data_IF_462076840327
#
_entry.id   IF_462076840327
#
_cell.length_a   1.000
_cell.length_b   1.000
_cell.length_c   1.000
_cell.angle_alpha   90.00
_cell.angle_beta   90.00
_cell.angle_gamma   90.00
#
_symmetry.space_group_name_H-M   'P 1'
#
loop_
_entity.id
_entity.type
_entity.pdbx_description
1 polymer ?
#
# COMPACT_ATOMS: atom_id res chain seq x y z
N UNK A 1 29.44 -2.39 7.19
CA UNK A 1 28.48 -1.92 6.15
C UNK A 1 28.92 -0.84 5.70
N UNK A 2 29.57 -1.02 3.88
CA UNK A 2 29.52 -0.18 3.81
C UNK A 2 28.84 0.58 3.13
N UNK A 3 28.89 2.28 3.08
CA UNK A 3 27.34 3.31 2.79
C UNK A 3 27.03 2.36 1.65
N UNK A 4 25.70 2.06 1.19
CA UNK A 4 25.63 1.75 0.30
C UNK A 4 25.30 3.13 -0.83
N UNK A 5 25.88 3.02 -1.67
CA UNK A 5 26.06 4.33 -3.00
C UNK A 5 24.63 4.84 -3.26
N UNK A 6 24.22 5.42 -2.70
CA UNK A 6 22.74 5.76 -3.42
C UNK A 6 22.81 5.95 -4.79
N UNK A 7 22.32 4.32 -4.71
CA UNK A 7 21.98 3.60 -6.36
C UNK A 7 21.04 4.96 -6.81
N UNK A 8 20.64 5.59 -6.53
CA UNK A 8 19.33 6.86 -6.99
C UNK A 8 20.47 8.38 -7.42
N UNK A 9 21.61 7.75 -7.40
CA UNK A 9 22.21 9.28 -7.76
C UNK A 9 21.79 9.41 -9.28
N UNK A 10 21.63 10.38 -9.48
CA UNK A 10 21.27 10.55 -11.33
C UNK A 10 20.47 10.77 -11.61
N UNK A 11 19.59 9.65 -10.50
CA UNK A 11 18.16 9.53 -11.51
C UNK A 11 17.18 10.37 -11.50
N UNK A 12 16.66 10.73 -12.28
CA UNK A 12 15.46 12.24 -12.48
C UNK A 12 14.62 11.90 -11.64
N UNK A 13 14.36 13.20 -11.05
CA UNK A 13 13.08 13.53 -9.84
C UNK A 13 11.63 13.44 -10.69
N UNK A 14 10.87 12.34 -10.00
CA UNK A 14 9.10 12.66 -10.51
C UNK A 14 8.76 14.00 -10.33
N UNK A 15 8.17 14.79 -11.35
CA UNK A 15 7.86 16.30 -10.90
C UNK A 15 6.42 15.98 -9.66
N UNK A 16 6.59 16.91 -8.88
CA UNK A 16 5.77 17.01 -7.83
C UNK A 16 4.81 18.43 -8.53
N UNK A 17 3.65 17.78 -8.16
CA UNK A 17 2.44 18.57 -8.70
C UNK A 17 1.72 19.04 -7.35
N UNK A 18 1.39 20.20 -6.91
CA UNK A 18 0.45 20.50 -6.11
C UNK A 18 -1.33 21.23 -6.53
N UNK A 19 -1.93 20.84 -5.84
CA UNK A 19 -3.65 21.53 -6.66
C UNK A 19 -4.09 20.83 -7.58
N UNK A 20 -3.34 19.52 -7.80
CA UNK A 20 -4.44 19.01 -9.02
C UNK A 20 -6.02 19.06 -9.05
N UNK A 21 -6.15 19.75 -10.04
CA UNK A 21 -7.93 19.04 -10.28
C UNK A 21 -8.17 18.30 -11.65
N UNK A 22 -8.88 17.47 -11.57
CA UNK A 22 -9.88 16.67 -12.75
C UNK A 22 -9.41 17.52 -13.87
N UNK A 23 -9.57 19.03 -14.38
CA UNK A 23 -9.85 19.09 -15.57
C UNK A 23 -7.96 19.41 -16.02
N UNK A 24 -7.32 20.00 -15.19
CA UNK A 24 -5.98 19.98 -15.15
C UNK A 24 -5.14 18.44 -15.83
N UNK A 25 -5.65 17.26 -14.90
CA UNK A 25 -5.64 16.24 -15.07
C UNK A 25 -5.68 15.30 -16.24
N UNK A 26 -6.82 15.25 -16.77
CA UNK A 26 -7.40 15.05 -18.10
C UNK A 26 -6.29 15.38 -19.44
N UNK A 27 -6.48 16.88 -19.31
CA UNK A 27 -5.57 18.33 -20.16
C UNK A 27 -4.11 17.87 -20.35
N UNK A 28 -4.02 17.62 -19.44
CA UNK A 28 -2.14 17.89 -18.87
C UNK A 28 -1.64 16.46 -18.40
N UNK A 29 -2.09 15.75 -17.87
CA UNK A 29 -1.48 14.86 -17.72
C UNK A 29 -1.60 13.09 -18.09
N UNK A 30 -2.98 13.06 -18.38
CA UNK A 30 -3.50 12.13 -19.23
C UNK A 30 -2.57 11.59 -20.33
N UNK A 31 -2.79 13.22 -21.37
CA UNK A 31 -2.24 13.03 -22.63
C UNK A 31 -0.04 12.99 -22.44
N UNK A 32 0.48 13.86 -21.33
CA UNK A 32 1.76 13.22 -21.58
C UNK A 32 2.45 11.82 -21.42
N UNK A 33 1.80 11.18 -20.43
CA UNK A 33 1.89 9.78 -20.88
C UNK A 33 3.19 9.53 -19.65
N UNK A 34 3.52 10.60 -18.66
CA UNK A 34 4.99 10.73 -17.76
C UNK A 34 4.12 10.20 -16.48
N UNK A 35 5.48 10.12 -15.83
CA UNK A 35 5.09 9.76 -13.89
C UNK A 35 5.20 11.24 -13.78
N UNK A 36 4.31 11.52 -12.46
CA UNK A 36 4.12 12.63 -11.79
C UNK A 36 3.73 12.29 -10.28
N UNK A 37 4.19 12.85 -9.46
CA UNK A 37 3.74 12.70 -7.96
C UNK A 37 2.37 13.89 -7.99
N UNK A 38 1.39 13.45 -6.88
CA UNK A 38 0.46 14.37 -7.08
C UNK A 38 -0.03 14.90 -5.78
N UNK A 39 0.95 15.60 -4.73
CA UNK A 39 1.09 15.80 -3.78
C UNK A 39 -0.23 16.48 -2.70
N UNK A 40 -0.57 15.77 -1.94
CA UNK A 40 -1.80 16.96 -1.48
C UNK A 40 -3.39 16.60 -2.02
N UNK A 41 -3.48 15.90 -2.78
CA UNK A 41 -4.44 15.63 -3.53
C UNK A 41 -5.45 14.69 -2.63
N UNK A 42 -5.14 13.46 -1.88
CA UNK A 42 -6.13 13.02 -1.17
C UNK A 42 -6.02 13.33 0.44
N UNK A 43 -5.30 14.60 0.76
CA UNK A 43 -5.18 14.81 2.35
C UNK A 43 -6.25 14.83 3.00
N UNK A 44 -7.48 15.09 2.56
CA UNK A 44 -8.10 15.47 2.84
C UNK A 44 -9.32 14.00 3.46
N UNK A 45 -9.04 12.80 2.73
CA UNK A 45 -9.50 11.69 3.52
C UNK A 45 -9.30 11.10 4.64
N UNK A 46 -10.43 10.74 5.23
CA UNK A 46 -10.59 10.74 6.55
C UNK A 46 -9.31 9.80 7.15
N UNK A 47 -9.24 8.43 6.31
CA UNK A 47 -8.52 7.66 6.16
C UNK A 47 -6.73 8.40 6.65
N UNK A 48 -6.35 9.53 5.81
CA UNK A 48 -4.87 10.17 5.62
C UNK A 48 -5.03 10.84 6.80
N UNK A 49 -5.99 11.69 7.51
CA UNK A 49 -6.36 12.35 8.95
C UNK A 49 -5.68 11.62 9.93
N UNK A 50 -6.55 10.20 10.00
CA UNK A 50 -5.90 9.60 11.08
C UNK A 50 -4.55 9.08 11.08
N UNK A 51 -4.72 8.94 9.56
CA UNK A 51 -2.48 8.20 9.69
C UNK A 51 -1.59 9.24 10.55
N UNK A 52 -2.23 10.88 9.87
CA UNK A 52 -1.51 11.69 10.25
C UNK A 52 -1.31 12.05 11.60
N UNK A 53 -2.18 11.09 12.91
CA UNK A 53 -2.59 11.21 14.11
C UNK A 53 -1.71 10.07 14.63
N UNK A 54 -1.78 8.86 14.27
CA UNK A 54 -1.03 7.82 14.66
C UNK A 54 -1.07 6.53 13.89
N UNK A 55 -0.42 5.64 13.72
CA UNK A 55 -0.61 4.18 13.34
C UNK A 55 -2.41 3.40 13.74
N UNK A 56 -2.02 4.13 15.16
CA UNK A 56 -3.39 3.20 16.01
C UNK A 56 -4.37 4.16 15.39
N UNK A 57 -4.14 5.32 15.25
CA UNK A 57 -5.83 5.76 14.76
C UNK A 57 -6.47 5.33 13.63
N UNK A 58 -5.43 5.01 12.33
CA UNK A 58 -5.11 4.79 11.33
C UNK A 58 -6.13 3.45 11.51
N UNK A 59 -5.35 2.63 12.31
CA UNK A 59 -6.32 1.04 12.36
C UNK A 59 -7.70 1.41 13.07
N UNK A 60 -7.56 1.89 14.34
CA UNK A 60 -8.94 2.12 14.71
C UNK A 60 -10.03 2.45 13.46
N UNK A 61 -9.74 3.84 12.42
CA UNK A 61 -10.66 3.83 11.46
C UNK A 61 -11.12 3.46 10.15
N UNK A 62 -10.04 2.22 10.28
CA UNK A 62 -9.79 0.94 9.37
C UNK A 62 -10.98 -0.09 10.19
N UNK A 63 -10.97 -0.58 11.31
CA UNK A 63 -11.68 -1.17 12.03
C UNK A 63 -13.26 -0.72 11.83
N UNK A 64 -13.48 0.30 11.27
CA UNK A 64 -14.75 0.86 11.30
C UNK A 64 -15.30 0.73 10.17
N UNK A 65 -14.77 -0.13 9.95
CA UNK A 65 -15.11 -0.83 8.12
C UNK A 65 -14.39 -2.21 8.16
N UNK A 66 -15.88 -3.02 9.09
CA UNK A 66 -15.31 -4.34 8.71
C UNK A 66 -14.99 -5.34 7.62
N UNK A 67 -13.94 -5.91 7.30
CA UNK A 67 -13.93 -6.79 5.86
C UNK A 67 -15.36 -7.73 5.98
N UNK A 68 -15.62 -8.13 4.85
CA UNK A 68 -16.77 -9.68 4.67
C UNK A 68 -16.19 -10.33 4.43
N UNK A 69 -15.05 -10.41 4.21
CA UNK A 69 -14.45 -11.61 3.81
C UNK A 69 -13.30 -11.58 4.28
N UNK A 70 -11.80 -12.75 4.34
CA UNK A 70 -10.64 -13.19 4.49
C UNK A 70 -10.35 -12.55 3.36
N UNK A 71 -8.66 -12.04 3.49
CA UNK A 71 -7.52 -12.13 2.81
C UNK A 71 -6.44 -13.32 3.00
N UNK A 72 -5.46 -13.36 1.79
CA UNK A 72 -4.36 -13.69 1.84
C UNK A 72 -3.55 -12.23 1.77
N UNK A 73 -2.55 -12.99 2.84
CA UNK A 73 -1.16 -12.52 3.25
C UNK A 73 0.32 -12.99 3.59
N UNK A 74 1.04 -12.85 2.85
CA UNK A 74 2.32 -13.53 2.87
C UNK A 74 3.13 -12.75 4.81
N UNK A 75 3.64 -14.02 4.75
CA UNK A 75 4.60 -14.03 5.99
C UNK A 75 5.74 -14.29 5.92
N UNK A 76 6.84 -14.15 6.39
CA UNK A 76 8.53 -14.19 5.41
C UNK A 76 9.66 -14.19 6.65
N UNK A 77 10.31 -14.79 7.11
CA UNK A 77 11.46 -14.89 8.66
C UNK A 77 11.72 -13.48 8.53
N UNK A 78 12.57 -13.07 9.65
CA UNK A 78 13.59 -11.84 9.66
C UNK A 78 13.89 -11.84 8.59
N UNK A 79 14.87 -12.66 8.11
CA UNK A 79 16.16 -13.18 7.87
C UNK A 79 15.83 -12.06 6.02
N UNK A 80 14.33 -12.60 5.59
CA UNK A 80 14.07 -12.04 4.01
C UNK A 80 14.11 -10.96 4.43
N UNK A 81 14.16 -9.81 5.02
CA UNK A 81 14.19 -8.02 5.39
C UNK A 81 13.06 -7.82 4.25
N UNK A 82 12.00 -8.16 4.63
CA UNK A 82 10.85 -7.89 3.63
C UNK A 82 10.69 -8.14 2.10
N UNK A 83 11.97 -9.29 1.56
CA UNK A 83 12.46 -8.92 0.39
C UNK A 83 11.32 -10.80 -0.16
N UNK A 84 10.02 -10.68 -0.43
CA UNK A 84 9.26 -11.77 -0.33
C UNK A 84 9.55 -12.54 -2.26
N UNK A 85 10.17 -13.03 -2.05
CA UNK A 85 10.25 -14.07 -3.26
C UNK A 85 10.54 -15.50 -3.23
N UNK A 86 11.57 -16.20 -4.06
CA UNK A 86 11.53 -17.65 -4.00
C UNK A 86 12.83 -17.86 -2.60
N UNK A 87 12.68 -19.09 -2.39
CA UNK A 87 13.50 -19.80 -1.70
C UNK A 87 15.09 -19.78 -2.35
N UNK A 88 16.25 -19.97 -1.40
CA UNK A 88 17.57 -19.79 -1.96
C UNK A 88 17.68 -21.03 -3.12
N UNK A 89 17.49 -22.00 -3.07
CA UNK A 89 17.20 -23.46 -3.72
C UNK A 89 16.21 -22.95 -5.08
N UNK A 90 15.45 -22.17 -5.41
CA UNK A 90 14.53 -21.45 -5.95
C UNK A 90 13.36 -22.49 -6.19
N UNK A 91 12.97 -23.79 -5.26
CA UNK A 91 12.29 -24.85 -4.98
C UNK A 91 10.82 -24.64 -4.32
N UNK A 92 10.61 -23.35 -3.66
CA UNK A 92 9.66 -22.52 -3.11
C UNK A 92 9.69 -21.46 -3.04
N UNK A 93 8.96 -21.02 -2.09
CA UNK A 93 8.96 -19.86 -1.45
C UNK A 93 9.43 -19.22 -0.31
N UNK A 94 10.04 -18.08 -0.26
CA UNK A 94 10.84 -17.63 1.15
C UNK A 94 9.45 -17.37 2.22
N UNK A 95 8.63 -17.83 1.71
CA UNK A 95 7.59 -17.39 3.07
C UNK A 95 6.08 -18.14 2.75
N UNK A 96 5.10 -18.51 3.70
CA UNK A 96 3.97 -18.70 3.63
C UNK A 96 3.02 -17.78 3.32
N UNK A 97 1.88 -18.27 2.83
CA UNK A 97 0.53 -17.64 2.94
C UNK A 97 -0.45 -18.07 3.41
N UNK A 98 -1.14 -16.91 4.08
CA UNK A 98 -1.81 -17.18 5.78
C UNK A 98 -3.07 -16.84 4.79
N UNK A 99 -4.41 -17.12 5.36
CA UNK A 99 -5.73 -16.65 5.21
C UNK A 99 -6.35 -16.32 6.58
N UNK A 100 -6.45 -14.88 6.73
CA UNK A 100 -7.02 -14.58 7.96
C UNK A 100 -7.85 -13.07 7.64
N UNK A 101 -8.32 -12.85 8.47
CA UNK A 101 -8.99 -11.44 8.47
C UNK A 101 -8.15 -9.87 8.38
N UNK A 102 -8.64 -9.55 7.66
CA UNK A 102 -8.32 -7.72 7.43
C UNK A 102 -7.42 -6.93 8.71
N UNK A 103 -8.21 -7.18 9.98
CA UNK A 103 -8.14 -6.48 11.29
C UNK A 103 -6.93 -7.40 11.86
N UNK A 104 -6.73 -8.75 11.43
CA UNK A 104 -5.80 -9.42 12.14
C UNK A 104 -4.64 -9.65 11.69
N UNK A 105 -4.36 -8.91 10.33
CA UNK A 105 -3.43 -8.18 9.57
C UNK A 105 -2.81 -7.24 10.05
N UNK A 106 -3.74 -6.24 10.45
CA UNK A 106 -3.69 -5.06 10.75
C UNK A 106 -3.05 -4.73 12.48
N UNK A 107 -3.67 -5.48 13.69
CA UNK A 107 -2.80 -5.54 14.57
C UNK A 107 -2.26 -6.45 15.05
N UNK A 108 -1.42 -7.38 14.17
CA UNK A 108 -0.11 -7.99 13.75
C UNK A 108 0.88 -6.92 13.53
N UNK A 109 0.31 -5.89 12.65
CA UNK A 109 1.73 -5.24 11.79
C UNK A 109 1.75 -4.08 13.22
N UNK A 110 0.56 -3.62 13.80
CA UNK A 110 0.84 -2.56 15.05
C UNK A 110 1.58 -2.96 15.98
N UNK A 111 1.07 -4.57 16.39
CA UNK A 111 1.84 -4.98 18.00
C UNK A 111 3.44 -5.59 17.41
N UNK A 112 3.58 -5.37 16.26
CA UNK A 112 5.23 -5.79 15.97
C UNK A 112 6.09 -4.67 15.31
N UNK A 113 5.54 -3.14 14.76
CA UNK A 113 6.10 -2.54 13.91
C UNK A 113 7.60 -2.32 14.46
N UNK A 114 7.99 -1.74 15.89
CA UNK A 114 9.30 -1.89 16.26
C UNK A 114 9.81 -3.34 16.89
N UNK A 115 9.50 -4.51 16.37
CA UNK A 115 9.86 -5.75 16.45
C UNK A 115 11.15 -5.78 15.07
N UNK A 116 12.35 -5.84 15.10
CA UNK A 116 13.02 -6.46 14.08
C UNK A 116 13.38 -8.07 13.87
N UNK A 117 12.67 -8.57 15.16
CA UNK A 117 12.89 -10.11 14.86
C UNK A 117 11.68 -9.99 14.97
N UNK A 118 10.81 -9.74 14.29
CA UNK A 118 9.25 -10.15 13.85
C UNK A 118 9.50 -10.70 12.45
N UNK A 119 8.32 -11.19 12.09
CA UNK A 119 8.32 -11.55 10.50
C UNK A 119 7.79 -10.54 10.08
N UNK A 120 8.33 -11.05 8.83
CA UNK A 120 7.71 -9.89 7.86
C UNK A 120 6.49 -10.04 7.16
N UNK A 121 5.31 -8.98 7.03
CA UNK A 121 4.44 -9.47 7.03
C UNK A 121 3.42 -8.55 5.77
N UNK A 122 3.01 -8.53 4.90
CA UNK A 122 2.32 -8.30 3.23
C UNK A 122 1.04 -8.65 2.95
N UNK A 123 0.33 -7.85 2.48
CA UNK A 123 -0.86 -8.61 1.62
C UNK A 123 -0.97 -7.17 0.79
N UNK A 124 -0.95 -7.87 -0.72
CA UNK A 124 -0.71 -6.68 -1.06
C UNK A 124 -2.31 -6.88 -2.81
N UNK A 125 -2.76 -6.00 -3.28
CA UNK A 125 -3.76 -6.19 -4.59
C UNK A 125 -5.06 -6.80 -4.15
N UNK A 126 -5.18 -6.87 -2.42
CA UNK A 126 -6.50 -7.38 -2.16
C UNK A 126 -7.66 -6.46 -2.04
N UNK A 127 -8.46 -6.93 -3.35
CA UNK A 127 -9.84 -6.21 -4.22
C UNK A 127 -10.77 -6.01 -3.31
N UNK A 128 -10.39 -4.49 -2.72
CA UNK A 128 -11.26 -3.72 -1.70
C UNK A 128 -13.15 -3.73 -1.67
N UNK A 129 -13.58 -4.06 -3.09
CA UNK A 129 -14.70 -3.23 -3.00
C UNK A 129 -15.36 -5.07 -2.77
N UNK A 130 -14.84 -6.13 -3.26
CA UNK A 130 -15.10 -7.25 -1.92
C UNK A 130 -15.20 -7.36 -0.73
N UNK A 131 -13.85 -7.02 -0.49
CA UNK A 131 -13.17 -7.53 1.32
C UNK A 131 -14.10 -6.39 2.10
N UNK A 132 -14.14 -4.59 1.70
CA UNK A 132 -14.49 -4.02 2.57
C UNK A 132 -14.78 -3.18 1.58
N UNK A 133 -16.23 -3.34 1.02
CA UNK A 133 -17.18 -2.25 -0.10
C UNK A 133 -17.53 -0.92 0.63
N UNK A 134 -17.76 -1.44 1.81
CA UNK A 134 -18.33 0.02 3.20
C UNK A 134 -17.20 1.00 3.22
N UNK A 135 -15.83 0.69 2.82
CA UNK A 135 -14.68 1.47 2.78
C UNK A 135 -14.24 2.31 1.55
N UNK A 136 -14.80 1.85 0.34
CA UNK A 136 -14.64 1.96 -0.71
C UNK A 136 -15.21 3.56 -1.26
N UNK A 137 -16.90 4.25 -0.46
CA UNK A 137 -17.18 5.67 -0.75
C UNK A 137 -16.41 6.21 0.41
N UNK A 138 -15.56 6.01 1.25
CA UNK A 138 -14.99 6.82 2.17
C UNK A 138 -13.56 7.09 1.48
N UNK A 139 -13.03 6.43 0.37
CA UNK A 139 -12.15 6.97 -0.15
C UNK A 139 -11.85 7.11 -1.97
N UNK A 140 -12.14 8.77 -1.99
CA UNK A 140 -12.91 8.65 -3.07
C UNK A 140 -11.84 9.27 -3.84
N UNK A 141 -11.57 8.61 -5.70
CA UNK A 141 -10.62 8.99 -6.59
C UNK A 141 -11.45 10.31 -7.23
N UNK A 142 -10.63 12.10 -6.91
CA UNK A 142 -11.41 12.77 -7.25
C UNK A 142 -10.98 13.08 -8.64
N UNK A 143 -9.82 12.49 -8.97
CA UNK A 143 -9.64 13.16 -10.89
C UNK A 143 -9.94 11.95 -11.55
N UNK A 144 -10.59 10.93 -11.45
CA UNK A 144 -11.52 10.10 -12.43
C UNK A 144 -13.16 10.37 -12.27
N UNK A 145 -13.56 9.74 -13.70
CA UNK A 145 -15.11 9.99 -13.53
C UNK A 145 -16.15 9.29 -12.73
N UNK A 146 -16.90 9.27 -11.40
CA UNK A 146 -17.64 8.68 -11.12
C UNK A 146 -17.88 7.04 -11.20
N UNK A 147 -17.81 7.21 -12.80
CA UNK A 147 -19.37 6.06 -13.41
C UNK A 147 -18.03 5.58 -14.00
N UNK A 148 -16.43 5.66 -13.80
CA UNK A 148 -15.27 4.60 -14.84
C UNK A 148 -15.65 3.65 -13.80
N UNK A 149 -15.45 2.31 -14.79
CA UNK A 149 -14.82 0.89 -13.54
C UNK A 149 -13.73 1.47 -13.61
N UNK A 150 -13.34 1.01 -11.93
CA UNK A 150 -12.23 1.03 -11.24
C UNK A 150 -11.53 0.30 -10.86
N UNK A 151 -10.44 -0.91 -10.88
CA UNK A 151 -9.91 -1.60 -9.86
C UNK A 151 -9.57 -1.10 -8.68
N UNK A 152 -10.35 -1.28 -7.72
CA UNK A 152 -9.42 -0.42 -6.85
C UNK A 152 -9.04 -1.31 -5.62
N UNK A 153 -7.26 -1.70 -5.13
CA UNK A 153 -6.78 -2.50 -4.45
C UNK A 153 -6.34 -1.84 -3.57
N UNK A 154 -6.19 -2.58 -2.43
CA UNK A 154 -5.39 -2.11 -0.95
C UNK A 154 -4.39 -3.36 -0.96
N UNK A 155 -3.21 -2.40 -0.81
CA UNK A 155 -2.00 -3.33 -0.52
C UNK A 155 -1.72 -2.54 1.49
N UNK A 156 -1.50 -3.48 2.06
CA UNK A 156 -0.97 -3.34 3.56
C UNK A 156 0.00 -4.54 3.69
N UNK A 157 0.95 -3.83 4.85
CA UNK A 157 1.94 -4.58 5.50
C UNK A 157 3.32 -3.74 6.17
N UNK A 158 3.93 -4.14 7.23
CA UNK A 158 5.34 -3.47 7.38
C UNK A 158 6.26 -3.29 5.71
N UNK A 159 7.58 -3.08 6.66
CA UNK A 159 8.46 -2.70 5.95
C UNK A 159 9.01 -3.61 4.65
N UNK A 160 8.58 -3.34 3.47
CA UNK A 160 8.79 -4.49 2.70
C UNK A 160 9.92 -3.75 1.55
N UNK A 161 10.19 -5.08 0.87
CA UNK A 161 10.96 -4.22 -0.52
C UNK A 161 9.99 -5.44 -2.02
N UNK A 162 9.37 -4.89 -2.55
CA UNK A 162 8.84 -4.78 -3.87
C UNK A 162 9.56 -5.41 -5.09
N UNK A 163 9.78 -5.92 -5.59
CA UNK A 163 10.52 -6.42 -7.61
C UNK A 163 9.93 -5.31 -8.21
N UNK A 164 10.71 -4.72 -9.31
CA UNK A 164 9.72 -4.44 -10.29
C UNK A 164 8.85 -5.15 -11.27
N UNK A 165 7.63 -4.11 -11.63
CA UNK A 165 6.68 -5.06 -12.25
C UNK A 165 6.33 -3.90 -13.18
N UNK A 166 5.33 -3.89 -14.06
CA UNK A 166 4.31 -3.33 -14.50
C UNK A 166 3.11 -3.65 -14.90
#
# INVERSE_FOLDING_TARGET
>A
MPVAEDIWAGTPRVPVIEGMTRERFEAEIVPAGRPVLLRGLVRDWPAVRAAAQSDEALADYLDGFPARSTIEAWFGAPAIRGRFGYSDDLKGFNHERRTLQLRELIAYLLEHREDASAFSAYAGGIPLPKVAPDLVPALPMPLLAPNRDMLVSLWIGGRSRTAAHW
#
